data_IF_297572161119
#
_entry.id   IF_297572161119
#
_cell.length_a   1.000
_cell.length_b   1.000
_cell.length_c   1.000
_cell.angle_alpha   90.00
_cell.angle_beta   90.00
_cell.angle_gamma   90.00
#
_symmetry.space_group_name_H-M   'P 1'
#
loop_
_entity.id
_entity.type
_entity.pdbx_description
1 polymer ?
#
# COMPACT_ATOMS: atom_id res chain seq x y z
N UNK A 1 1.33 0.30 -14.68
CA UNK A 1 1.54 1.46 -15.20
C UNK A 1 2.91 1.85 -14.21
N UNK A 2 3.43 2.50 -14.50
CA UNK A 2 4.88 3.08 -14.38
C UNK A 2 4.75 3.67 -12.85
N UNK A 3 5.96 3.92 -11.85
CA UNK A 3 5.68 4.52 -10.55
C UNK A 3 5.06 6.10 -11.11
N UNK A 4 6.11 6.45 -11.83
CA UNK A 4 5.76 7.64 -12.52
C UNK A 4 4.38 8.31 -12.96
N UNK A 5 3.58 7.41 -13.33
CA UNK A 5 1.95 7.82 -13.22
C UNK A 5 1.32 8.12 -11.90
N UNK A 6 1.47 7.09 -10.98
CA UNK A 6 0.59 6.80 -9.50
C UNK A 6 1.16 8.38 -8.68
N UNK A 7 2.58 8.78 -8.69
CA UNK A 7 3.11 9.95 -8.56
C UNK A 7 2.44 10.72 -9.11
N UNK A 8 2.21 11.29 -10.74
CA UNK A 8 1.93 12.38 -11.00
C UNK A 8 -0.08 12.33 -10.71
N UNK A 9 -0.53 11.24 -10.53
CA UNK A 9 -2.25 11.80 -10.33
C UNK A 9 -2.11 11.81 -8.80
N UNK A 10 -1.19 11.35 -7.61
CA UNK A 10 -1.09 11.91 -6.24
C UNK A 10 -0.96 13.66 -5.83
N UNK A 11 0.12 14.04 -7.28
CA UNK A 11 0.34 15.40 -6.88
C UNK A 11 -1.14 16.07 -7.37
N UNK A 12 -1.84 15.56 -8.36
CA UNK A 12 -3.23 15.94 -8.71
C UNK A 12 -3.81 15.92 -7.98
N UNK A 13 -4.17 15.46 -6.98
CA UNK A 13 -5.19 15.25 -5.91
C UNK A 13 -5.03 16.55 -5.02
N UNK A 14 -3.55 16.54 -4.88
CA UNK A 14 -3.77 17.45 -3.51
C UNK A 14 -3.27 18.83 -4.24
N UNK A 15 -3.21 18.86 -5.51
CA UNK A 15 -3.52 20.02 -5.93
C UNK A 15 -5.26 20.61 -5.85
N UNK A 16 -6.18 19.77 -6.39
CA UNK A 16 -7.40 19.99 -6.12
C UNK A 16 -8.10 20.13 -4.65
N UNK A 17 -6.94 19.59 -3.58
CA UNK A 17 -7.73 20.17 -2.52
C UNK A 17 -7.10 21.23 -1.90
N UNK A 18 -6.02 21.49 -2.18
CA UNK A 18 -5.44 23.03 -1.77
C UNK A 18 -6.44 24.04 -2.66
N UNK A 19 -6.42 23.80 -3.92
CA UNK A 19 -7.76 24.65 -4.73
C UNK A 19 -8.88 24.82 -3.89
N UNK A 20 -9.61 23.45 -3.44
CA UNK A 20 -10.64 23.68 -2.61
C UNK A 20 -10.67 24.52 -1.48
N UNK A 21 -9.47 24.45 -0.94
CA UNK A 21 -9.45 25.23 0.58
C UNK A 21 -9.11 26.36 0.19
N UNK A 22 -8.69 26.88 -0.71
CA UNK A 22 -8.23 28.34 -1.06
C UNK A 22 -9.82 29.04 -1.07
N UNK A 23 -10.43 27.98 -2.13
CA UNK A 23 -11.87 28.79 -2.46
C UNK A 23 -12.68 28.99 -1.46
N UNK A 24 -12.92 27.99 -0.57
CA UNK A 24 -13.71 28.23 0.76
C UNK A 24 -13.19 29.45 1.81
N UNK A 25 -11.77 29.21 1.74
CA UNK A 25 -11.25 30.54 2.70
C UNK A 25 -11.51 31.92 2.15
N UNK A 26 -11.66 31.82 0.57
CA UNK A 26 -11.62 33.12 -0.10
C UNK A 26 -13.28 33.65 -0.05
N UNK A 27 -14.20 32.85 0.03
CA UNK A 27 -15.68 32.97 0.09
C UNK A 27 -15.97 33.23 1.06
N UNK A 28 -15.36 32.91 2.28
CA UNK A 28 -15.69 33.15 4.07
C UNK A 28 -14.69 34.47 4.20
N UNK A 29 -14.00 35.41 3.74
CA UNK A 29 -13.80 36.35 3.87
C UNK A 29 -14.69 37.25 3.51
N UNK A 30 -14.31 38.56 4.67
CA UNK A 30 -15.49 39.64 4.30
C UNK A 30 -15.16 41.00 3.47
N UNK A 31 -15.78 41.51 2.92
CA UNK A 31 -16.05 42.47 1.95
C UNK A 31 -15.01 43.48 2.32
N UNK A 32 -13.29 42.90 1.28
CA UNK A 32 -12.31 44.03 1.16
C UNK A 32 -12.87 45.48 0.52
N UNK A 33 -12.88 46.88 0.98
CA UNK A 33 -13.29 47.29 0.63
C UNK A 33 -12.09 48.33 -0.20
N UNK A 34 -12.32 48.61 -1.63
CA UNK A 34 -11.26 49.10 -2.34
C UNK A 34 -10.29 48.27 -3.14
N UNK A 35 -9.76 48.86 -4.47
CA UNK A 35 -8.63 48.18 -5.32
C UNK A 35 -8.01 47.10 -5.08
N UNK A 36 -7.60 45.87 -3.91
CA UNK A 36 -7.13 44.95 -4.02
C UNK A 36 -8.78 43.80 -4.16
N UNK A 37 -9.93 44.41 -4.07
CA UNK A 37 -10.76 43.50 -4.72
C UNK A 37 -10.65 42.58 -5.52
N UNK A 38 -10.28 43.79 -6.99
CA UNK A 38 -10.23 43.25 -8.45
C UNK A 38 -9.03 42.81 -8.79
N UNK A 39 -8.37 42.82 -8.15
CA UNK A 39 -6.89 41.99 -8.05
C UNK A 39 -7.35 40.66 -7.61
N UNK A 40 -7.80 40.66 -6.40
CA UNK A 40 -8.14 39.00 -5.83
C UNK A 40 -9.18 38.35 -6.92
N UNK A 41 -9.98 38.73 -7.10
CA UNK A 41 -10.73 38.05 -7.97
C UNK A 41 -10.42 38.08 -9.42
N UNK A 42 -9.53 38.50 -9.86
CA UNK A 42 -9.06 38.21 -10.97
C UNK A 42 -8.05 37.17 -11.23
N UNK A 43 -7.03 36.99 -10.37
CA UNK A 43 -6.15 36.10 -9.47
C UNK A 43 -7.15 35.16 -9.17
N UNK A 44 -8.01 34.76 -9.20
CA UNK A 44 -8.69 33.64 -8.87
C UNK A 44 -10.03 33.10 -9.43
N UNK A 45 -10.30 33.74 -10.54
CA UNK A 45 -10.46 33.25 -12.02
C UNK A 45 -9.67 32.39 -12.92
N UNK A 46 -8.18 33.67 -12.62
CA UNK A 46 -7.37 32.55 -13.30
C UNK A 46 -7.03 31.36 -12.61
N UNK A 47 -6.67 31.34 -11.70
CA UNK A 47 -6.80 29.94 -10.87
C UNK A 47 -7.76 28.70 -11.24
N UNK A 48 -8.73 29.18 -11.40
CA UNK A 48 -10.13 28.58 -11.61
C UNK A 48 -9.97 27.64 -13.22
N UNK A 49 -9.62 28.91 -13.46
CA UNK A 49 -9.71 28.23 -15.30
C UNK A 49 -8.31 27.32 -15.57
N UNK A 50 -7.59 27.89 -14.76
CA UNK A 50 -6.39 27.07 -14.71
C UNK A 50 -6.49 25.28 -14.49
N UNK A 51 -7.81 25.76 -13.12
CA UNK A 51 -7.62 24.13 -12.49
C UNK A 51 -9.08 22.58 -13.48
N UNK A 52 -10.18 24.30 -14.35
CA UNK A 52 -10.77 22.98 -15.28
C UNK A 52 -9.60 22.71 -16.51
N UNK A 53 -8.74 23.59 -16.83
CA UNK A 53 -8.06 23.32 -18.05
C UNK A 53 -7.25 21.80 -17.71
N UNK A 54 -6.61 21.97 -16.35
CA UNK A 54 -5.69 20.47 -16.24
C UNK A 54 -7.07 19.32 -15.44
N UNK A 55 -8.35 20.14 -15.06
CA UNK A 55 -9.41 18.86 -15.17
C UNK A 55 -9.84 17.87 -16.59
N UNK A 56 -9.66 18.70 -17.52
CA UNK A 56 -10.19 18.48 -18.60
C UNK A 56 -9.18 17.19 -19.41
N UNK A 57 -7.62 17.85 -19.06
CA UNK A 57 -6.53 16.74 -19.48
C UNK A 57 -6.28 15.87 -18.74
N UNK A 58 -6.82 15.57 -17.28
CA UNK A 58 -6.98 14.38 -16.94
C UNK A 58 -8.05 13.16 -17.50
N UNK A 59 -9.40 13.44 -17.72
CA UNK A 59 -10.19 13.48 -18.30
C UNK A 59 -9.97 12.60 -19.50
N UNK A 60 -9.31 12.85 -20.75
CA UNK A 60 -8.68 12.82 -21.86
C UNK A 60 -7.50 11.85 -21.44
N UNK A 61 -6.68 11.29 -20.45
CA UNK A 61 -5.50 10.83 -20.20
C UNK A 61 -6.45 9.49 -19.86
N UNK A 62 -7.67 9.57 -18.82
CA UNK A 62 -8.71 8.37 -18.32
C UNK A 62 -9.47 8.04 -19.34
N UNK A 63 -9.45 8.72 -20.27
CA UNK A 63 -10.56 8.09 -21.64
C UNK A 63 -9.30 7.09 -22.16
N UNK A 64 -7.83 8.09 -22.65
CA UNK A 64 -6.71 7.15 -23.37
C UNK A 64 -6.95 5.82 -23.19
N UNK A 65 -6.40 5.66 -21.59
CA UNK A 65 -5.68 4.92 -20.79
C UNK A 65 -6.98 3.79 -20.42
N UNK A 66 -8.40 3.94 -20.64
CA UNK A 66 -9.29 3.01 -21.04
C UNK A 66 -9.49 2.52 -22.18
N UNK A 67 -9.45 2.77 -23.22
CA UNK A 67 -8.97 2.46 -24.72
C UNK A 67 -8.03 1.25 -24.62
N UNK A 68 -6.72 1.51 -24.41
CA UNK A 68 -5.59 0.68 -24.14
C UNK A 68 -5.91 -0.49 -23.24
N UNK A 69 -6.49 -0.59 -22.20
CA UNK A 69 -7.23 -1.16 -21.39
C UNK A 69 -8.06 -2.42 -22.04
N UNK A 70 -8.82 -1.85 -23.02
CA UNK A 70 -9.75 -2.70 -23.59
C UNK A 70 -9.01 -3.22 -25.14
N UNK A 71 -8.23 -2.77 -25.37
CA UNK A 71 -6.86 -3.18 -26.73
C UNK A 71 -5.94 -4.37 -26.42
N UNK A 72 -5.98 -3.99 -24.79
CA UNK A 72 -4.79 -5.03 -24.40
C UNK A 72 -5.87 -6.45 -23.88
N UNK A 73 -6.70 -6.58 -22.96
CA UNK A 73 -8.00 -7.52 -23.02
C UNK A 73 -8.10 -8.15 -24.59
N UNK A 74 -8.77 -7.59 -25.35
CA UNK A 74 -8.91 -7.88 -26.86
C UNK A 74 -7.59 -9.04 -27.14
N UNK A 75 -6.50 -8.27 -27.66
CA UNK A 75 -5.08 -9.13 -27.81
C UNK A 75 -4.35 -9.83 -26.91
N UNK A 76 -5.58 -9.90 -25.36
CA UNK A 76 -5.08 -11.79 -24.57
C UNK A 76 -5.99 -12.44 -24.81
N UNK A 77 -7.43 -12.09 -25.42
CA UNK A 77 -8.28 -13.22 -25.70
C UNK A 77 -7.95 -13.56 -27.01
N UNK A 78 -7.33 -12.54 -27.75
CA UNK A 78 -6.86 -13.89 -29.26
C UNK A 78 -5.24 -14.32 -29.03
N UNK A 79 -4.84 -13.91 -27.83
CA UNK A 79 -3.57 -15.06 -27.86
C UNK A 79 -4.31 -16.16 -26.63
N UNK A 80 -5.18 -16.14 -26.47
CA UNK A 80 -5.61 -17.82 -25.71
C UNK A 80 -6.53 -18.43 -26.75
N UNK A 81 -7.13 -17.82 -27.86
CA UNK A 81 -7.50 -18.37 -29.17
C UNK A 81 -6.73 -19.27 -30.05
N UNK A 82 -5.25 -18.07 -29.77
CA UNK A 82 -4.34 -18.78 -30.66
C UNK A 82 -3.64 -20.23 -29.62
N UNK A 83 -3.47 -20.24 -28.10
CA UNK A 83 -2.34 -20.80 -27.29
C UNK A 83 -3.85 -22.43 -27.58
N UNK A 84 -5.05 -22.16 -27.43
CA UNK A 84 -6.00 -23.26 -27.42
C UNK A 84 -5.77 -24.17 -28.84
N UNK A 85 -5.07 -23.74 -30.19
CA UNK A 85 -4.57 -23.99 -30.83
C UNK A 85 -3.63 -24.96 -31.42
N UNK A 86 -2.82 -25.19 -30.38
CA UNK A 86 -1.28 -25.31 -29.99
C UNK A 86 -1.69 -26.43 -28.85
N UNK A 87 -1.86 -27.48 -28.86
CA UNK A 87 -1.58 -28.77 -27.86
C UNK A 87 -2.63 -29.09 -27.17
N UNK A 88 -3.36 -30.06 -27.86
CA UNK A 88 -4.16 -31.17 -27.25
C UNK A 88 -3.27 -32.21 -26.73
N UNK A 89 -2.97 -31.90 -25.52
CA UNK A 89 -2.45 -33.01 -24.21
C UNK A 89 -2.26 -32.30 -23.33
N UNK A 90 -2.76 -32.93 -21.74
CA UNK A 90 -2.80 -33.75 -21.09
C UNK A 90 -2.87 -32.02 -19.83
N UNK A 91 -3.96 -32.19 -19.29
CA UNK A 91 -4.03 -32.05 -17.65
C UNK A 91 -5.60 -32.06 -17.13
N UNK A 92 -6.67 -33.29 -16.43
CA UNK A 92 -7.88 -32.75 -15.71
C UNK A 92 -7.37 -32.44 -14.54
N UNK A 93 -6.34 -31.46 -14.08
CA UNK A 93 -6.30 -31.28 -12.65
C UNK A 93 -6.25 -29.65 -12.27
N UNK A 94 -6.72 -29.02 -13.24
CA UNK A 94 -7.30 -27.68 -12.49
C UNK A 94 -8.31 -27.47 -12.45
N UNK A 95 -9.36 -27.60 -11.66
CA UNK A 95 -10.73 -27.13 -11.56
C UNK A 95 -10.82 -26.59 -10.23
N UNK A 96 -10.04 -26.55 -9.50
CA UNK A 96 -10.31 -26.03 -7.89
C UNK A 96 -9.38 -24.78 -8.35
N UNK A 97 -9.80 -23.51 -8.48
CA UNK A 97 -9.69 -22.08 -8.59
C UNK A 97 -10.84 -21.70 -8.31
N UNK A 98 -11.00 -21.42 -6.54
CA UNK A 98 -11.44 -20.36 -5.73
C UNK A 98 -12.00 -19.36 -6.97
N UNK A 99 -13.00 -18.49 -6.68
CA UNK A 99 -13.49 -17.01 -7.78
C UNK A 99 -11.95 -16.32 -7.07
N UNK A 100 -11.22 -15.92 -8.46
CA UNK A 100 -10.45 -14.91 -8.05
C UNK A 100 -11.01 -13.54 -8.55
N UNK A 101 -11.16 -12.63 -7.72
CA UNK A 101 -11.21 -11.20 -8.24
C UNK A 101 -10.19 -10.73 -8.56
N UNK A 102 -10.04 -10.71 -9.58
CA UNK A 102 -8.87 -9.96 -10.53
C UNK A 102 -8.69 -8.59 -10.59
N UNK A 103 -9.21 -7.94 -9.82
CA UNK A 103 -9.34 -6.42 -9.42
C UNK A 103 -9.92 -6.20 -7.93
N UNK A 104 -9.67 -5.26 -7.52
CA UNK A 104 -9.49 -4.56 -6.34
C UNK A 104 -10.69 -3.18 -6.22
N UNK A 105 -11.02 -2.72 -5.71
CA UNK A 105 -11.03 -0.64 -6.16
C UNK A 105 -10.66 -0.40 -5.01
N UNK A 106 -9.50 -0.18 -4.63
CA UNK A 106 -8.95 1.10 -3.25
C UNK A 106 -9.28 2.52 -4.05
N UNK A 107 -10.13 2.90 -3.11
CA UNK A 107 -10.64 4.77 -3.11
C UNK A 107 -10.72 5.15 -4.72
N UNK A 108 -11.26 4.17 -5.58
CA UNK A 108 -11.88 4.22 -6.76
C UNK A 108 -10.86 4.02 -7.92
N UNK A 109 -9.99 3.27 -7.46
CA UNK A 109 -8.67 3.01 -8.70
C UNK A 109 -9.10 1.44 -8.53
N UNK A 110 -9.23 0.79 -9.74
CA UNK A 110 -9.18 -0.84 -10.10
C UNK A 110 -7.70 -1.30 -10.36
N UNK A 111 -7.63 -2.17 -8.96
CA UNK A 111 -5.81 -2.37 -8.98
C UNK A 111 -6.06 -3.73 -9.12
N UNK A 112 -5.24 -4.61 -10.06
CA UNK A 112 -5.26 -6.00 -10.39
C UNK A 112 -4.70 -6.89 -9.16
N UNK A 113 -5.60 -7.56 -9.04
CA UNK A 113 -5.11 -8.25 -7.58
C UNK A 113 -4.05 -9.61 -7.85
N UNK A 114 -3.19 -9.77 -8.95
CA UNK A 114 -2.48 -10.48 -9.28
C UNK A 114 -1.40 -10.09 -8.38
N UNK A 115 -0.66 -11.51 -7.48
CA UNK A 115 0.22 -11.26 -6.35
C UNK A 115 1.53 -10.52 -6.87
N UNK A 116 1.88 -10.74 -8.77
CA UNK A 116 3.12 -10.28 -9.16
C UNK A 116 3.44 -8.84 -9.03
N UNK A 117 1.85 -8.13 -9.19
CA UNK A 117 1.93 -6.55 -9.69
C UNK A 117 2.18 -5.92 -8.14
N UNK A 118 1.83 -6.06 -6.91
CA UNK A 118 2.01 -5.80 -5.85
C UNK A 118 3.30 -5.97 -5.63
N UNK A 119 3.96 -7.04 -5.88
CA UNK A 119 5.70 -7.20 -5.40
C UNK A 119 6.22 -6.06 -6.22
N UNK A 120 5.64 -6.23 -7.45
CA UNK A 120 6.43 -5.54 -8.68
C UNK A 120 6.29 -3.59 -8.13
N UNK A 121 5.47 -3.13 -7.71
CA UNK A 121 5.48 -2.02 -6.67
C UNK A 121 6.42 -1.84 -6.03
N UNK A 122 6.18 -2.79 -4.79
CA UNK A 122 7.44 -2.54 -4.36
C UNK A 122 8.79 -2.42 -4.66
N UNK A 123 9.43 -3.62 -6.06
CA UNK A 123 10.92 -3.69 -6.42
C UNK A 123 10.77 -1.88 -6.91
N UNK A 124 9.55 -1.42 -7.59
CA UNK A 124 9.61 -0.53 -8.61
C UNK A 124 9.81 0.62 -7.67
N UNK A 125 9.43 0.77 -6.18
CA UNK A 125 9.83 2.15 -5.00
C UNK A 125 10.76 1.70 -4.29
N UNK A 126 11.12 0.33 -4.54
CA UNK A 126 12.71 -0.22 -4.00
C UNK A 126 13.92 0.51 -5.06
N UNK A 127 13.89 0.11 -6.48
CA UNK A 127 14.75 1.07 -7.37
C UNK A 127 14.77 2.91 -7.30
N UNK A 128 13.49 3.26 -7.45
CA UNK A 128 13.23 4.64 -7.09
C UNK A 128 14.01 5.21 -5.72
N UNK A 129 13.50 4.70 -5.04
CA UNK A 129 14.51 5.19 -3.80
C UNK A 129 16.39 4.83 -2.97
N UNK A 130 16.49 4.05 -4.60
CA UNK A 130 17.61 3.72 -4.27
C UNK A 130 17.74 2.52 -2.65
N UNK A 131 16.94 1.80 -2.62
CA UNK A 131 17.06 0.84 -1.43
C UNK A 131 17.53 -0.72 -2.20
N UNK A 132 18.52 -0.83 -1.58
CA UNK A 132 19.48 -2.13 -1.43
C UNK A 132 18.62 -2.97 -0.74
N UNK A 133 18.50 -4.23 -1.53
CA UNK A 133 17.55 -5.38 -0.73
C UNK A 133 17.81 -6.99 -2.13
N UNK A 134 17.81 -7.60 -1.31
CA UNK A 134 17.76 -9.22 -1.62
C UNK A 134 16.47 -9.97 -1.75
N UNK A 135 16.72 -10.68 -2.93
CA UNK A 135 15.14 -11.47 -2.42
C UNK A 135 15.47 -12.63 -2.75
N UNK A 136 15.14 -13.52 -1.66
CA UNK A 136 15.06 -15.43 -1.63
C UNK A 136 13.32 -15.47 -2.30
N UNK A 137 13.36 -16.05 -3.95
CA UNK A 137 12.14 -16.13 -4.20
C UNK A 137 11.55 -17.86 -3.26
N UNK A 138 10.96 -18.26 -3.27
CA UNK A 138 10.60 -19.95 -2.67
C UNK A 138 9.21 -20.51 -2.96
N UNK A 139 8.89 -21.38 -2.62
CA UNK A 139 7.33 -22.08 -2.67
C UNK A 139 6.46 -21.28 -1.41
N UNK A 140 5.10 -21.17 -1.94
CA UNK A 140 4.58 -20.62 -1.25
C UNK A 140 4.25 -21.32 -0.18
N UNK A 141 4.71 -20.62 1.23
CA UNK A 141 4.69 -20.89 2.78
C UNK A 141 3.57 -20.71 3.53
N UNK A 142 2.76 -21.52 4.35
CA UNK A 142 1.41 -21.88 4.61
C UNK A 142 1.45 -22.53 6.59
N UNK A 143 2.72 -23.04 6.54
CA UNK A 143 2.93 -23.51 8.16
C UNK A 143 4.10 -22.97 8.10
N UNK A 144 4.61 -22.87 9.89
CA UNK A 144 5.87 -22.67 10.67
C UNK A 144 7.03 -23.69 9.92
N UNK A 145 6.67 -24.60 9.86
CA UNK A 145 7.68 -26.13 9.34
C UNK A 145 8.16 -25.64 7.92
N UNK A 146 7.31 -24.83 7.25
CA UNK A 146 7.71 -24.89 5.68
C UNK A 146 8.78 -23.43 5.66
N UNK A 147 8.17 -22.38 6.42
CA UNK A 147 8.98 -21.67 6.91
C UNK A 147 10.03 -21.70 7.23
N UNK A 148 10.10 -22.43 8.08
CA UNK A 148 11.32 -22.41 8.79
C UNK A 148 12.91 -23.43 8.16
N UNK A 149 12.75 -23.96 6.76
CA UNK A 149 13.22 -24.51 5.88
C UNK A 149 13.95 -23.04 5.27
N UNK A 150 13.59 -21.63 5.44
CA UNK A 150 14.42 -20.73 4.96
C UNK A 150 14.85 -20.01 5.79
N UNK A 151 15.25 -20.17 6.91
CA UNK A 151 15.24 -19.31 7.97
C UNK A 151 17.07 -18.95 7.99
N UNK A 152 17.48 -20.12 8.06
CA UNK A 152 19.40 -19.98 7.53
C UNK A 152 20.13 -19.67 6.23
N UNK A 153 18.96 -19.08 5.58
CA UNK A 153 19.49 -18.83 3.91
C UNK A 153 18.60 -17.03 4.45
N UNK A 154 18.22 -16.49 5.09
CA UNK A 154 17.50 -15.06 5.54
C UNK A 154 18.65 -14.52 6.65
N UNK A 155 19.39 -13.77 6.70
CA UNK A 155 20.26 -12.81 7.79
C UNK A 155 19.27 -11.64 7.96
N UNK A 156 19.30 -11.56 9.36
CA UNK A 156 18.45 -10.31 9.60
C UNK A 156 17.11 -11.25 10.73
N UNK A 157 16.22 -9.91 11.07
CA UNK A 157 14.90 -10.24 11.92
C UNK A 157 13.87 -11.22 11.11
N UNK A 158 13.89 -11.96 11.26
CA UNK A 158 12.73 -12.87 10.96
C UNK A 158 11.46 -12.05 11.29
N UNK A 159 10.01 -11.55 10.68
CA UNK A 159 9.29 -10.37 11.26
C UNK A 159 7.84 -10.98 11.23
N UNK A 160 7.07 -11.09 12.25
CA UNK A 160 5.31 -11.30 11.63
C UNK A 160 4.83 -10.29 11.87
N UNK A 161 4.26 -10.30 11.09
CA UNK A 161 2.93 -9.11 11.09
C UNK A 161 1.17 -9.40 11.36
N UNK A 162 1.12 -8.70 12.53
CA UNK A 162 -0.33 -8.23 12.88
C UNK A 162 -1.28 -7.29 12.43
N UNK A 163 -2.42 -7.38 11.74
CA UNK A 163 -3.28 -6.47 11.58
C UNK A 163 -4.46 -6.68 12.49
N UNK A 164 -4.13 -5.25 13.44
CA UNK A 164 -5.46 -5.70 14.52
C UNK A 164 -6.51 -4.24 14.13
N UNK A 165 -7.57 -4.06 14.88
CA UNK A 165 -8.88 -2.67 15.02
C UNK A 165 -8.95 -2.36 16.41
N UNK A 166 -9.87 -1.74 16.63
CA UNK A 166 -10.24 -1.22 17.57
C UNK A 166 -11.89 -1.62 17.19
N UNK A 167 -13.29 -0.94 18.05
CA UNK A 167 -14.38 -1.31 17.84
C UNK A 167 -14.68 -0.25 16.38
N UNK A 168 -13.98 1.04 16.60
CA UNK A 168 -14.35 2.32 15.86
C UNK A 168 -13.70 1.86 14.58
N UNK A 169 -12.96 0.66 14.17
CA UNK A 169 -12.65 0.49 13.02
C UNK A 169 -11.25 1.91 12.88
N UNK A 170 -10.55 1.94 14.08
CA UNK A 170 -9.27 2.10 13.81
C UNK A 170 -8.31 1.36 13.50
N UNK A 171 -7.36 1.11 12.49
CA UNK A 171 -6.80 0.16 11.88
C UNK A 171 -5.42 0.10 12.37
N UNK A 172 -4.55 -0.69 12.91
CA UNK A 172 -2.83 -0.65 12.90
C UNK A 172 -2.58 -2.35 12.32
N UNK A 173 -1.35 -2.04 11.74
CA UNK A 173 -0.46 -2.82 11.33
C UNK A 173 0.70 -2.92 12.78
N UNK A 174 1.20 -3.87 12.90
CA UNK A 174 2.31 -4.19 13.79
C UNK A 174 3.00 -5.06 13.18
N UNK A 175 3.96 -4.61 13.34
CA UNK A 175 5.52 -5.72 13.04
C UNK A 175 5.93 -5.98 14.04
N UNK A 176 6.63 -7.22 14.20
CA UNK A 176 7.44 -7.88 15.07
C UNK A 176 8.45 -8.70 14.84
N UNK A 177 9.70 -8.76 15.99
CA UNK A 177 10.56 -10.02 15.87
C UNK A 177 9.31 -11.45 16.12
N UNK A 178 9.62 -12.73 14.98
CA UNK A 178 8.82 -13.54 14.87
C UNK A 178 8.42 -14.26 16.87
N UNK A 179 9.39 -14.08 17.40
CA UNK A 179 9.67 -14.71 19.10
C UNK A 179 8.86 -13.64 19.95
N UNK A 180 8.74 -12.29 19.28
CA UNK A 180 8.38 -11.38 20.28
C UNK A 180 6.82 -12.00 20.75
N UNK A 181 6.21 -12.00 21.96
CA UNK A 181 5.09 -12.34 22.43
C UNK A 181 4.23 -10.97 22.19
N UNK A 182 3.09 -10.51 21.75
CA UNK A 182 2.44 -9.46 21.75
C UNK A 182 0.59 -9.54 22.50
N UNK A 183 0.64 -9.07 23.49
CA UNK A 183 -0.45 -9.29 24.55
C UNK A 183 -1.54 -7.94 24.13
N UNK A 184 -2.17 -8.14 23.46
CA UNK A 184 -3.39 -7.50 23.01
C UNK A 184 -4.48 -6.59 23.31
N UNK A 185 -4.34 -7.35 25.01
CA UNK A 185 -5.18 -6.72 26.25
C UNK A 185 -4.10 -5.61 26.62
N UNK A 186 -2.68 -5.73 26.98
CA UNK A 186 -1.99 -5.01 27.21
C UNK A 186 -1.67 -3.23 25.80
N UNK A 187 -1.41 -3.87 25.28
CA UNK A 187 -1.83 -3.17 23.96
C UNK A 187 -2.43 -2.30 23.93
N UNK A 188 -4.01 -1.92 24.27
CA UNK A 188 -4.75 -0.81 24.23
C UNK A 188 -4.84 0.22 25.42
N UNK A 189 -4.25 -0.10 26.20
CA UNK A 189 -3.34 1.08 27.37
C UNK A 189 -2.38 1.98 26.65
N UNK A 190 -1.24 1.06 26.08
CA UNK A 190 -0.28 1.69 25.73
C UNK A 190 -0.51 2.32 24.19
N UNK A 191 -1.51 1.85 23.61
CA UNK A 191 -2.14 2.68 22.07
C UNK A 191 -3.05 3.32 22.41
N UNK A 192 -3.79 3.77 23.53
CA UNK A 192 -4.45 4.28 23.98
C UNK A 192 -5.09 5.84 22.69
N UNK A 193 -4.11 6.08 22.42
CA UNK A 193 -4.39 7.58 22.06
C UNK A 193 -4.49 7.49 20.38
N UNK A 194 -4.01 5.96 20.20
CA UNK A 194 -4.46 5.80 18.44
C UNK A 194 -5.95 4.33 18.55
N UNK A 195 -5.75 3.44 19.82
CA UNK A 195 -6.92 2.55 19.50
C UNK A 195 -7.77 2.83 20.50
N UNK A 196 -9.04 2.41 20.74
CA UNK A 196 -9.82 3.04 21.76
C UNK A 196 -10.95 1.89 22.12
N UNK A 197 -10.42 1.30 23.65
CA UNK A 197 -11.05 -0.21 23.99
C UNK A 197 -10.86 -1.27 23.43
N UNK A 198 -11.56 -2.30 22.94
CA UNK A 198 -11.20 -3.79 22.81
C UNK A 198 -10.58 -4.03 21.78
N UNK A 199 -9.37 -4.20 21.38
CA UNK A 199 -8.34 -4.83 20.47
C UNK A 199 -8.95 -6.27 19.99
N UNK A 200 -9.30 -6.21 18.82
CA UNK A 200 -9.14 -7.54 18.16
C UNK A 200 -8.19 -7.56 16.89
N UNK A 201 -7.88 -8.51 16.03
CA UNK A 201 -7.68 -8.79 14.57
C UNK A 201 -8.81 -8.50 13.77
N UNK A 202 -8.61 -7.60 12.77
CA UNK A 202 -9.14 -7.11 11.50
C UNK A 202 -9.25 -8.47 10.76
N UNK A 203 -10.85 -8.31 10.06
CA UNK A 203 -11.31 -9.48 8.98
C UNK A 203 -10.55 -9.18 7.89
N UNK A 204 -10.55 -10.42 6.82
CA UNK A 204 -9.80 -10.56 5.66
C UNK A 204 -10.28 -9.27 4.49
N UNK A 205 -11.54 -9.29 4.54
CA UNK A 205 -11.95 -8.43 4.06
C UNK A 205 -11.43 -6.49 4.08
N UNK A 206 -11.68 -6.37 5.43
CA UNK A 206 -10.45 -5.00 5.72
C UNK A 206 -10.04 -5.02 5.90
N UNK A 207 -8.11 -6.28 5.78
CA UNK A 207 -7.19 -6.48 5.51
C UNK A 207 -7.01 -5.92 4.08
N UNK A 208 -7.80 -6.53 2.82
CA UNK A 208 -7.99 -6.82 1.09
C UNK A 208 -7.92 -4.81 1.17
N UNK A 209 -9.39 -4.37 1.73
CA UNK A 209 -9.46 -3.44 1.80
C UNK A 209 -8.52 -1.73 2.01
N UNK A 210 -7.60 -1.94 3.24
CA UNK A 210 -6.79 -1.35 3.74
C UNK A 210 -5.21 -1.38 3.64
N UNK A 211 -5.10 -2.53 3.12
CA UNK A 211 -3.16 -2.90 2.39
C UNK A 211 -3.21 -3.61 1.18
N UNK A 212 -4.52 -4.26 0.54
CA UNK A 212 -4.63 -4.50 -0.59
C UNK A 212 -3.66 -6.03 -0.50
N UNK A 213 -3.92 -6.63 0.59
CA UNK A 213 -3.09 -8.17 0.40
C UNK A 213 -4.17 -8.87 1.25
N UNK A 214 -4.04 -10.38 1.53
CA UNK A 214 -4.62 -11.72 1.55
C UNK A 214 -4.29 -12.09 3.18
N UNK A 215 -4.75 -12.67 3.57
CA UNK A 215 -4.41 -13.64 5.02
C UNK A 215 -2.70 -14.35 4.69
N UNK A 216 -1.84 -14.16 5.28
CA UNK A 216 -0.39 -14.88 5.30
C UNK A 216 0.05 -14.11 3.99
N UNK A 217 -0.19 -13.17 3.38
CA UNK A 217 0.72 -12.27 3.18
C UNK A 217 1.02 -10.90 3.54
N UNK A 218 0.39 -10.51 5.04
CA UNK A 218 0.65 -9.34 5.73
C UNK A 218 2.47 -9.28 5.43
N UNK A 219 2.09 -7.78 5.43
CA UNK A 219 3.61 -7.16 5.18
C UNK A 219 3.76 -5.50 5.23
N UNK A 220 4.80 -4.73 6.36
CA UNK A 220 4.67 -3.46 6.09
C UNK A 220 4.95 -2.95 4.54
N UNK A 221 5.38 -3.90 4.21
CA UNK A 221 5.60 -3.28 2.42
C UNK A 221 4.13 -2.78 1.98
N UNK A 222 3.13 -3.74 2.31
CA UNK A 222 2.10 -3.25 2.52
C UNK A 222 1.33 -2.01 2.38
N UNK A 223 2.05 -1.12 3.31
CA UNK A 223 1.68 0.31 3.58
C UNK A 223 2.22 0.92 2.32
N UNK A 224 2.45 0.70 1.05
CA UNK A 224 2.51 0.95 0.20
C UNK A 224 1.32 1.61 -0.50
N UNK A 225 0.04 0.38 -0.29
CA UNK A 225 -0.93 0.64 -0.05
C UNK A 225 -2.09 1.41 0.28
N UNK A 226 -1.56 1.52 1.14
CA UNK A 226 -2.37 2.64 2.16
C UNK A 226 -2.36 4.16 1.71
N UNK A 227 -2.65 4.35 0.90
CA UNK A 227 -2.52 6.22 0.62
C UNK A 227 -3.24 6.71 1.08
N UNK A 228 -4.14 6.59 2.35
CA UNK A 228 -4.68 7.70 3.22
C UNK A 228 -4.04 7.51 4.22
N UNK A 229 -3.20 6.89 4.56
CA UNK A 229 -2.39 6.48 5.95
C UNK A 229 -3.60 6.64 6.83
N UNK A 230 -4.47 5.72 6.62
CA UNK A 230 -5.57 5.53 7.54
C UNK A 230 -5.11 3.93 8.55
N UNK A 231 -3.83 3.47 8.09
CA UNK A 231 -3.35 2.19 8.85
C UNK A 231 -2.15 3.06 10.10
N UNK A 232 -2.34 2.42 11.20
CA UNK A 232 -1.29 2.98 12.40
C UNK A 232 -0.58 2.17 12.21
N UNK A 233 1.12 2.21 11.87
CA UNK A 233 1.68 1.33 11.54
C UNK A 233 3.34 1.33 13.08
N UNK A 234 3.04 0.74 13.61
CA UNK A 234 3.87 -0.21 14.59
C UNK A 234 5.07 -1.20 14.66
N UNK A 235 6.24 -0.79 15.39
CA UNK A 235 7.41 -1.72 15.01
C UNK A 235 8.03 -1.97 16.50
N UNK A 236 8.53 -3.29 16.89
CA UNK A 236 8.76 -3.97 17.69
C UNK A 236 10.28 -2.46 18.34
N UNK A 237 10.82 -2.39 18.73
CA UNK A 237 11.80 -1.51 19.45
C UNK A 237 12.46 -2.27 19.08
N UNK A 238 12.91 -3.92 18.99
CA UNK A 238 14.07 -4.72 18.64
C UNK A 238 14.61 -4.70 17.51
N UNK A 239 13.80 -4.39 16.65
CA UNK A 239 14.40 -3.80 15.19
C UNK A 239 14.79 -2.82 15.02
N UNK A 240 15.21 -1.92 15.94
CA UNK A 240 16.49 -0.36 16.03
C UNK A 240 17.33 -0.90 16.98
N UNK A 241 17.23 -1.94 17.94
CA UNK A 241 18.39 -2.35 19.04
C UNK A 241 18.93 -3.47 18.41
N UNK A 242 18.73 -4.67 17.89
CA UNK A 242 18.50 -5.91 18.29
C UNK A 242 19.46 -6.34 16.36
N UNK A 243 19.19 -5.56 15.67
CA UNK A 243 19.14 -5.97 13.63
C UNK A 243 18.83 -4.78 13.28
N UNK A 244 20.23 -5.09 12.17
CA UNK A 244 21.05 -4.12 11.06
C UNK A 244 19.82 -4.44 9.55
N UNK A 245 19.14 -5.88 9.87
CA UNK A 245 18.46 -6.08 8.53
C UNK A 245 17.07 -6.78 8.87
N UNK A 246 16.11 -6.85 8.15
CA UNK A 246 14.79 -7.02 8.03
C UNK A 246 14.13 -8.16 7.01
N UNK A 247 13.26 -8.78 7.15
CA UNK A 247 13.28 -9.84 6.21
C UNK A 247 11.18 -9.13 5.90
N UNK A 248 10.96 -9.22 4.67
CA UNK A 248 9.72 -8.85 4.98
C UNK A 248 8.95 -9.49 3.32
N UNK A 249 8.07 -10.26 3.15
CA UNK A 249 7.00 -10.59 2.20
C UNK A 249 6.68 -9.28 1.47
N UNK A 250 7.19 -9.39 -0.08
CA UNK A 250 6.89 -8.35 -0.77
C UNK A 250 5.43 -8.32 -1.73
N UNK A 251 4.48 -8.15 -0.15
CA UNK A 251 3.32 -8.55 -0.82
C UNK A 251 2.78 -9.63 -1.18
N UNK A 252 3.58 -10.90 -1.57
CA UNK A 252 3.19 -12.09 -2.25
C UNK A 252 4.26 -13.08 -1.38
N UNK A 253 3.34 -14.38 -1.05
CA UNK A 253 4.17 -15.21 -0.11
C UNK A 253 4.87 -16.51 -0.92
N UNK A 254 5.47 -15.93 -1.88
CA UNK A 254 6.46 -17.01 -3.08
C UNK A 254 7.54 -16.17 -2.37
N UNK A 255 8.12 -15.23 -1.91
CA UNK A 255 9.24 -14.36 -1.97
C UNK A 255 9.18 -13.95 -0.42
N UNK A 256 10.48 -13.26 -0.09
CA UNK A 256 11.00 -13.12 0.87
C UNK A 256 12.21 -11.79 0.70
N UNK A 257 11.65 -10.53 1.01
CA UNK A 257 13.04 -9.52 0.76
C UNK A 257 13.65 -9.33 2.18
N UNK A 258 15.02 -8.90 2.19
CA UNK A 258 16.02 -8.79 2.87
C UNK A 258 16.54 -7.21 2.72
N UNK A 259 16.05 -6.10 3.68
CA UNK A 259 16.53 -4.94 3.12
C UNK A 259 17.05 -4.42 4.60
N UNK A 260 17.96 -3.07 5.00
CA UNK A 260 18.59 -2.68 5.85
C UNK A 260 17.52 -1.89 6.87
N UNK A 261 17.58 -2.52 7.73
CA UNK A 261 16.56 -1.20 8.81
C UNK A 261 16.73 0.31 8.86
N UNK A 262 17.43 1.00 8.44
CA UNK A 262 17.94 2.04 7.88
C UNK A 262 17.20 2.52 6.71
N UNK A 263 17.35 1.65 5.89
CA UNK A 263 16.77 2.11 4.43
C UNK A 263 15.23 1.84 4.34
N UNK A 264 14.68 0.73 5.32
CA UNK A 264 13.05 0.95 5.28
C UNK A 264 12.86 2.13 6.42
N UNK A 265 13.21 2.28 7.55
CA UNK A 265 12.72 3.54 8.23
C UNK A 265 13.02 4.82 7.49
N UNK A 266 14.28 5.18 6.64
CA UNK A 266 14.51 6.14 6.65
C UNK A 266 14.47 6.66 5.15
N UNK A 267 14.27 5.62 4.24
CA UNK A 267 13.74 5.87 2.90
C UNK A 267 12.45 5.65 2.61
N UNK A 268 12.20 4.10 2.96
CA UNK A 268 10.52 3.70 2.68
C UNK A 268 9.44 4.41 3.07
N UNK A 269 9.52 4.09 4.56
CA UNK A 269 8.42 4.30 5.79
C UNK A 269 8.75 6.53 5.48
N UNK A 270 9.47 6.97 5.07
CA UNK A 270 9.84 8.25 5.06
C UNK A 270 8.89 8.68 3.94
N UNK A 271 9.47 7.87 2.90
CA UNK A 271 8.68 8.30 1.03
C UNK A 271 7.28 8.40 1.22
N UNK A 272 6.69 7.08 2.35
CA UNK A 272 5.28 7.33 2.50
C UNK A 272 4.83 8.08 3.33
N UNK A 273 5.14 8.86 4.10
CA UNK A 273 4.99 9.76 4.71
C UNK A 273 4.73 9.11 6.36
N UNK A 274 5.47 7.76 7.03
CA UNK A 274 4.71 7.12 8.29
C UNK A 274 5.98 7.07 8.97
N UNK A 275 5.59 7.82 10.35
CA UNK A 275 5.84 7.86 11.30
C UNK A 275 5.73 6.23 12.32
N UNK A 276 6.62 5.41 12.16
CA UNK A 276 6.14 4.07 12.97
C UNK A 276 6.29 4.81 14.31
N UNK A 277 5.30 3.88 15.18
CA UNK A 277 5.47 4.04 16.80
C UNK A 277 6.21 2.65 17.55
N UNK A 278 7.60 2.95 18.10
CA UNK A 278 8.02 1.56 18.37
C UNK A 278 7.71 1.55 19.82
N UNK A 279 7.48 0.03 20.18
CA UNK A 279 7.28 -0.34 21.36
C UNK A 279 7.82 -1.38 21.78
N UNK A 280 8.34 -1.35 23.08
CA UNK A 280 9.31 -2.55 23.78
C UNK A 280 8.07 -3.49 24.24
N UNK A 281 7.81 -4.31 23.26
CA UNK A 281 6.97 -5.37 23.69
C UNK A 281 7.30 -6.48 25.18
N UNK A 282 8.26 -6.36 25.52
CA UNK A 282 8.81 -7.27 26.94
C UNK A 282 8.98 -6.66 27.71
N UNK A 283 8.61 -4.84 27.50
CA UNK A 283 8.31 -4.35 29.01
C UNK A 283 6.76 -4.08 29.24
N UNK A 284 5.99 -4.76 28.43
CA UNK A 284 4.19 -4.39 28.66
C UNK A 284 3.62 -6.04 28.78
#
# INVERSE_FOLDING_TARGET
>A
MSSDFLVLLQRQEQLRQRIHSLTTTLESLPTIKGGNKDVVITTLNEIRSAVLAVDSKIKEYENSNMELRKEINDLRQQLEQLDSHSDKSNTDEVKNKSHVDTSFTFQGMSIPLNDDQHAQRVYDLFKQLNIEHKVLNHEPVYTCEQASKYDNLLSGAHCKNLFIKDKKNNFCLISAVEDTPIRLNQLGKVLKDKLQGKISFAKEEELKRQLGVIAGAVTPLALINDVSNSVQFIMDERFKTEFQLLNFHPCVNTATITLAFDDFVHKFLKHLGRNPVFIDFKSI
#
